data_IF_087714960388
#
_entry.id   IF_087714960388
#
_cell.length_a   1.000
_cell.length_b   1.000
_cell.length_c   1.000
_cell.angle_alpha   90.00
_cell.angle_beta   90.00
_cell.angle_gamma   90.00
#
_symmetry.space_group_name_H-M   'P 1'
#
loop_
_entity.id
_entity.type
_entity.pdbx_description
1 polymer ?
#
# COMPACT_ATOMS: atom_id res chain seq x y z
N UNK A 1 7.89 24.76 -34.77
CA UNK A 1 8.38 24.16 -34.42
C UNK A 1 8.66 23.61 -32.97
N UNK A 2 8.55 21.85 -33.69
CA UNK A 2 8.19 20.79 -32.21
C UNK A 2 9.78 20.86 -31.38
N UNK A 3 9.63 20.64 -30.25
CA UNK A 3 11.46 20.23 -29.30
C UNK A 3 10.91 18.71 -29.41
N UNK A 4 12.13 18.14 -30.07
CA UNK A 4 12.07 16.59 -29.99
C UNK A 4 13.11 15.83 -28.84
N UNK A 5 12.24 16.51 -27.62
CA UNK A 5 13.18 16.53 -26.17
C UNK A 5 12.58 15.80 -25.37
N UNK A 6 11.29 16.27 -25.16
CA UNK A 6 10.56 16.40 -23.64
C UNK A 6 10.07 15.33 -23.32
N UNK A 7 10.11 14.09 -23.73
CA UNK A 7 10.63 12.42 -23.35
C UNK A 7 11.37 11.98 -23.04
N UNK A 8 12.55 12.96 -23.08
CA UNK A 8 14.29 12.28 -22.46
C UNK A 8 14.10 12.90 -21.24
N UNK A 9 13.51 14.08 -20.60
CA UNK A 9 13.29 14.80 -19.55
C UNK A 9 12.71 13.88 -18.08
N UNK A 10 12.30 12.57 -18.22
CA UNK A 10 12.46 11.83 -17.24
C UNK A 10 13.65 10.67 -16.79
N UNK A 11 14.38 12.11 -16.39
CA UNK A 11 15.37 11.49 -15.02
C UNK A 11 14.71 10.64 -14.25
N UNK A 12 14.92 9.66 -14.14
CA UNK A 12 14.77 8.36 -13.18
C UNK A 12 15.35 8.53 -11.79
N UNK A 13 15.09 10.23 -11.06
CA UNK A 13 15.63 10.45 -9.88
C UNK A 13 14.54 9.89 -9.04
N UNK A 14 14.40 8.64 -8.77
CA UNK A 14 13.61 7.90 -8.03
C UNK A 14 14.58 7.91 -6.84
N UNK A 15 14.16 8.94 -6.09
CA UNK A 15 15.08 8.63 -4.13
C UNK A 15 14.07 7.51 -3.74
N UNK A 16 15.57 6.54 -3.62
CA UNK A 16 14.83 5.51 -2.79
C UNK A 16 13.60 5.50 -1.88
N UNK A 17 12.79 4.89 -1.91
CA UNK A 17 11.69 5.05 -0.85
C UNK A 17 11.84 3.63 -0.30
N UNK A 18 12.48 4.84 0.83
CA UNK A 18 13.31 4.04 2.28
C UNK A 18 11.89 4.12 3.35
N UNK A 19 10.39 3.77 2.93
CA UNK A 19 9.53 3.69 3.86
C UNK A 19 9.25 2.34 3.59
N UNK A 20 9.07 1.75 5.18
CA UNK A 20 8.74 0.24 5.51
C UNK A 20 7.86 -0.42 4.33
N UNK A 21 7.77 -1.67 4.17
CA UNK A 21 7.26 -2.45 3.45
C UNK A 21 5.59 -2.44 4.51
N UNK A 22 4.90 -2.95 3.46
CA UNK A 22 3.43 -2.93 4.03
C UNK A 22 3.31 -3.70 5.40
N UNK A 23 3.61 -4.64 5.19
CA UNK A 23 3.42 -5.89 6.56
C UNK A 23 4.62 -5.45 7.98
N UNK A 24 5.55 -4.52 7.80
CA UNK A 24 6.52 -4.12 8.60
C UNK A 24 5.61 -2.96 9.17
N UNK A 25 5.33 -2.45 8.31
CA UNK A 25 4.39 -0.59 8.66
C UNK A 25 3.24 -1.38 9.50
N UNK A 26 2.58 -2.72 8.86
CA UNK A 26 1.29 -3.25 10.02
C UNK A 26 1.90 -3.57 11.63
N UNK A 27 3.24 -4.16 11.64
CA UNK A 27 3.53 -4.67 12.82
C UNK A 27 4.04 -3.51 13.48
N UNK A 28 4.64 -2.50 12.97
CA UNK A 28 5.23 -1.54 14.07
C UNK A 28 3.77 -0.44 14.53
N UNK A 29 2.69 -0.63 13.76
CA UNK A 29 1.43 0.25 14.45
C UNK A 29 0.62 -0.56 14.84
N UNK A 30 0.93 -1.97 15.37
CA UNK A 30 0.00 -3.06 16.15
C UNK A 30 0.58 -2.86 17.24
N UNK A 31 2.06 -2.98 17.25
CA UNK A 31 3.12 -2.77 18.59
C UNK A 31 3.06 -1.29 19.18
N UNK A 32 2.53 -0.47 18.20
CA UNK A 32 2.18 1.27 18.98
C UNK A 32 1.06 1.37 19.63
N UNK A 33 0.11 0.78 18.68
CA UNK A 33 -1.25 1.18 18.66
C UNK A 33 -2.04 0.04 19.35
N UNK A 34 -1.86 -1.32 19.42
CA UNK A 34 -2.58 -2.58 19.78
C UNK A 34 -2.21 -2.69 21.48
N UNK A 35 -1.35 -1.97 22.24
CA UNK A 35 -1.51 -2.01 23.62
C UNK A 35 -2.84 -1.75 24.51
N UNK A 36 -3.85 -2.96 24.82
CA UNK A 36 -4.94 -1.99 25.15
C UNK A 36 -6.20 -2.60 24.43
N UNK A 37 -5.52 -2.98 23.14
CA UNK A 37 -6.91 -3.60 22.09
C UNK A 37 -7.14 -4.96 22.22
N UNK A 38 -8.32 -4.92 21.98
CA UNK A 38 -8.49 -6.18 21.87
C UNK A 38 -8.60 -7.59 20.77
N UNK A 39 -8.83 -8.82 20.98
CA UNK A 39 -7.97 -9.65 19.73
C UNK A 39 -8.66 -9.15 18.57
N UNK A 40 -9.68 -8.13 18.21
CA UNK A 40 -11.07 -8.06 16.93
C UNK A 40 -9.67 -7.10 16.01
N UNK A 41 -9.50 -6.48 17.14
CA UNK A 41 -8.21 -4.99 16.53
C UNK A 41 -7.23 -6.21 15.73
N UNK A 42 -5.93 -6.84 16.82
CA UNK A 42 -4.99 -7.14 16.00
C UNK A 42 -5.81 -7.90 14.74
N UNK A 43 -6.61 -9.04 14.59
CA UNK A 43 -7.09 -9.61 13.57
C UNK A 43 -7.61 -9.42 12.74
N UNK A 44 -8.45 -7.72 12.66
CA UNK A 44 -8.83 -7.01 11.67
C UNK A 44 -7.75 -5.90 11.27
N UNK A 45 -6.89 -5.84 11.76
CA UNK A 45 -5.32 -5.06 10.83
C UNK A 45 -4.86 -5.97 9.91
N UNK A 46 -4.51 -7.14 10.65
CA UNK A 46 -3.67 -8.25 9.91
C UNK A 46 -4.56 -8.96 8.72
N UNK A 47 -6.00 -9.19 8.66
CA UNK A 47 -6.49 -9.54 7.60
C UNK A 47 -6.67 -8.64 6.70
N UNK A 48 -6.76 -7.11 7.33
CA UNK A 48 -7.19 -6.02 6.04
C UNK A 48 -5.68 -6.32 5.13
N UNK A 49 -4.40 -5.89 5.59
CA UNK A 49 -2.74 -5.76 5.25
C UNK A 49 -2.88 -7.27 4.39
N UNK A 50 -3.05 -8.70 4.93
CA UNK A 50 -3.08 -9.66 3.91
C UNK A 50 -4.09 -9.65 2.96
N UNK A 51 -5.26 -8.72 2.88
CA UNK A 51 -5.94 -8.55 1.30
C UNK A 51 -5.33 -7.19 0.50
N UNK A 52 -4.69 -6.55 1.07
CA UNK A 52 -3.63 -5.32 0.04
C UNK A 52 -2.87 -6.60 -0.10
N UNK A 53 -1.70 -7.10 0.85
CA UNK A 53 -0.56 -7.54 -0.15
C UNK A 53 -1.19 -9.29 -1.06
N UNK A 54 -2.14 -9.36 -0.64
CA UNK A 54 -2.69 -10.67 -1.76
C UNK A 54 -3.14 -9.57 -3.39
N UNK A 55 -3.65 -8.46 -3.28
CA UNK A 55 -3.79 -7.61 -4.60
C UNK A 55 -2.91 -6.94 -4.96
N UNK A 56 -1.90 -6.47 -4.30
CA UNK A 56 -0.96 -5.41 -4.71
C UNK A 56 0.40 -5.70 -4.20
N UNK A 57 0.14 -7.10 -3.58
CA UNK A 57 1.75 -7.31 -3.30
C UNK A 57 2.73 -6.29 -2.03
N UNK A 58 3.08 -7.01 -1.26
CA UNK A 58 3.83 -6.13 -0.15
C UNK A 58 5.25 -5.88 -0.55
N UNK A 59 5.30 -4.13 -0.40
CA UNK A 59 6.13 -3.16 -0.98
C UNK A 59 5.85 -2.16 -0.07
N UNK A 60 7.20 -1.24 -0.45
CA UNK A 60 6.97 0.04 0.36
C UNK A 60 5.37 0.96 0.42
N UNK A 61 5.11 1.29 1.85
CA UNK A 61 3.52 1.79 1.78
C UNK A 61 3.68 2.93 0.92
N UNK A 62 4.71 3.98 0.89
CA UNK A 62 4.47 5.53 -0.02
C UNK A 62 4.66 4.83 -1.52
N UNK A 63 4.97 3.62 -1.94
CA UNK A 63 4.52 3.46 -3.38
C UNK A 63 3.11 2.96 -4.22
N UNK A 64 2.43 2.85 -2.98
CA UNK A 64 0.72 2.44 -3.42
C UNK A 64 0.32 3.69 -4.05
N UNK A 65 -0.02 3.70 -5.16
CA UNK A 65 -0.91 4.79 -5.93
C UNK A 65 -2.56 4.50 -6.02
N UNK A 66 -3.02 5.73 -6.26
CA UNK A 66 -4.28 5.87 -6.09
C UNK A 66 -5.35 4.84 -6.76
N UNK A 67 -4.41 4.85 -8.24
CA UNK A 67 -5.21 3.80 -9.17
C UNK A 67 -5.14 2.06 -8.28
N UNK A 68 -4.31 2.08 -7.95
CA UNK A 68 -4.25 0.74 -7.18
C UNK A 68 -4.89 0.74 -6.05
N UNK A 69 -5.12 1.54 -5.57
CA UNK A 69 -6.64 1.58 -4.30
C UNK A 69 -7.74 1.58 -4.78
N UNK A 70 -7.76 2.40 -6.31
CA UNK A 70 -9.60 1.82 -6.81
C UNK A 70 -9.22 0.41 -7.04
N UNK A 71 -8.45 -0.47 -8.14
CA UNK A 71 -7.92 -1.62 -7.71
C UNK A 71 -8.59 -2.59 -6.97
N UNK A 72 -8.14 -2.15 -5.75
CA UNK A 72 -8.11 -2.70 -4.88
C UNK A 72 -9.77 -2.48 -4.02
N UNK A 73 -10.07 -1.94 -3.98
CA UNK A 73 -12.01 -1.11 -3.69
C UNK A 73 -12.35 -2.24 -4.30
N UNK A 74 -12.50 -1.75 -6.11
CA UNK A 74 -12.91 -3.05 -7.27
C UNK A 74 -12.93 -4.51 -6.54
N UNK A 75 -12.29 -5.14 -6.45
CA UNK A 75 -11.63 -6.19 -5.97
C UNK A 75 -12.50 -6.35 -4.57
N UNK A 76 -12.25 -5.92 -3.57
CA UNK A 76 -13.52 -5.68 -2.11
C UNK A 76 -14.65 -6.05 -2.43
N UNK A 77 -15.58 -4.84 -3.97
CA UNK A 77 -16.77 -5.09 -3.92
C UNK A 77 -17.24 -6.33 -4.90
N UNK A 78 -16.28 -7.29 -5.49
CA UNK A 78 -16.18 -8.75 -5.95
C UNK A 78 -16.01 -9.86 -5.14
N UNK A 79 -15.77 -9.75 -3.78
CA UNK A 79 -15.30 -10.47 -2.71
C UNK A 79 -16.63 -10.33 -1.96
N UNK A 80 -17.36 -8.94 -2.42
CA UNK A 80 -18.82 -9.03 -1.51
C UNK A 80 -18.44 -8.08 -0.25
N UNK A 81 -17.47 -7.35 0.36
CA UNK A 81 -17.07 -6.37 1.02
C UNK A 81 -16.92 -5.26 0.84
N UNK A 82 -18.34 -4.55 -0.34
CA UNK A 82 -18.13 -3.25 -0.27
C UNK A 82 -19.15 -2.84 0.27
#
# INVERSE_FOLDING_TARGET
>A
MEIPAMHVLRQDNEVPDDSPILSDACDLYLRLKGSGKDKVFWRTANRNIEYVIKVLGDRPIASYTSAEAAKFRDWLMEQGMG
#
